data_IF_734443105431
#
_entry.id   IF_734443105431
#
_cell.length_a   1.000
_cell.length_b   1.000
_cell.length_c   1.000
_cell.angle_alpha   90.00
_cell.angle_beta   90.00
_cell.angle_gamma   90.00
#
_symmetry.space_group_name_H-M   'P 1'
#
loop_
_entity.id
_entity.type
_entity.pdbx_description
1 polymer ?
#
# COMPACT_ATOMS: atom_id res chain seq x y z
N UNK A 54 4.39 4.71 15.39
CA UNK A 54 5.36 3.89 16.09
C UNK A 54 5.60 2.62 15.26
N UNK A 55 6.58 1.81 15.62
CA UNK A 55 6.77 0.45 15.04
C UNK A 55 5.49 -0.41 14.95
N UNK A 56 5.53 -1.39 14.03
CA UNK A 56 4.42 -2.35 13.82
C UNK A 56 4.24 -3.17 15.10
N UNK A 57 3.03 -3.41 15.57
CA UNK A 57 2.82 -4.10 16.90
C UNK A 57 3.18 -5.60 16.87
N UNK A 58 4.21 -6.02 16.14
CA UNK A 58 4.68 -7.43 16.20
C UNK A 58 6.16 -7.42 16.70
N UNK A 59 6.67 -8.48 17.36
CA UNK A 59 8.13 -8.84 17.38
C UNK A 59 8.81 -8.86 15.99
N UNK A 60 10.15 -8.65 15.88
CA UNK A 60 10.92 -8.76 14.64
C UNK A 60 10.23 -8.20 13.40
N UNK A 61 9.89 -6.91 13.38
CA UNK A 61 8.82 -6.39 12.50
C UNK A 61 9.28 -6.26 11.04
N UNK A 62 10.36 -6.96 10.65
CA UNK A 62 10.95 -6.96 9.25
C UNK A 62 11.37 -5.56 8.83
N UNK A 63 11.81 -4.79 9.84
CA UNK A 63 12.19 -3.36 9.78
C UNK A 63 10.98 -2.41 9.53
N UNK A 64 9.78 -2.85 9.91
CA UNK A 64 8.54 -2.07 9.89
C UNK A 64 7.88 -2.07 8.50
N UNK A 65 8.59 -2.70 7.52
CA UNK A 65 8.02 -3.04 6.24
C UNK A 65 7.00 -4.19 6.39
N UNK A 66 5.88 -4.17 5.62
CA UNK A 66 4.88 -5.25 5.72
C UNK A 66 4.46 -5.77 4.38
N UNK A 67 4.88 -7.02 4.10
CA UNK A 67 4.32 -7.79 3.01
C UNK A 67 2.79 -8.00 3.22
N UNK A 68 2.08 -7.82 2.08
CA UNK A 68 0.62 -7.71 2.07
C UNK A 68 -0.01 -8.35 0.81
N UNK A 69 -1.17 -8.99 1.04
CA UNK A 69 -1.86 -9.71 0.00
C UNK A 69 -3.33 -9.38 0.21
N UNK A 70 -4.21 -9.90 -0.64
CA UNK A 70 -5.67 -9.78 -0.52
C UNK A 70 -6.18 -10.49 0.77
N UNK A 71 -5.67 -11.72 1.04
CA UNK A 71 -5.94 -12.41 2.29
C UNK A 71 -5.48 -11.65 3.53
N UNK A 72 -4.23 -11.15 3.57
CA UNK A 72 -3.73 -10.48 4.75
C UNK A 72 -4.45 -9.15 5.02
N UNK A 73 -4.72 -8.33 4.03
CA UNK A 73 -5.48 -7.11 4.23
C UNK A 73 -6.95 -7.35 4.75
N UNK A 74 -7.60 -8.42 4.29
CA UNK A 74 -8.96 -8.82 4.71
C UNK A 74 -10.05 -7.98 3.98
N UNK A 75 -9.75 -7.59 2.73
CA UNK A 75 -10.60 -6.73 1.94
C UNK A 75 -10.25 -7.02 0.47
N UNK A 76 -11.16 -6.71 -0.46
CA UNK A 76 -10.96 -6.80 -1.92
C UNK A 76 -9.70 -6.13 -2.46
N UNK A 77 -8.93 -6.91 -3.22
CA UNK A 77 -7.63 -6.45 -3.72
C UNK A 77 -7.79 -5.23 -4.69
N UNK A 78 -7.15 -4.08 -4.45
CA UNK A 78 -7.58 -2.77 -5.05
C UNK A 78 -6.77 -2.38 -6.26
N UNK A 79 -5.80 -3.19 -6.68
CA UNK A 79 -4.92 -2.88 -7.85
C UNK A 79 -4.93 -4.15 -8.75
N UNK A 80 -4.41 -4.05 -9.98
CA UNK A 80 -4.32 -5.21 -10.88
C UNK A 80 -3.01 -6.00 -10.75
N UNK A 81 -2.14 -5.59 -9.86
CA UNK A 81 -0.83 -6.24 -9.66
C UNK A 81 -0.88 -7.33 -8.56
N UNK A 82 0.08 -8.27 -8.53
CA UNK A 82 0.10 -9.35 -7.54
C UNK A 82 0.61 -8.86 -6.15
N UNK A 83 0.56 -9.73 -5.14
CA UNK A 83 0.94 -9.40 -3.74
C UNK A 83 2.39 -8.77 -3.51
N UNK A 84 2.54 -7.75 -2.61
CA UNK A 84 3.70 -6.85 -2.43
C UNK A 84 4.04 -6.51 -1.00
N UNK A 85 4.61 -5.28 -0.84
CA UNK A 85 4.92 -4.71 0.49
C UNK A 85 4.28 -3.30 0.56
N UNK A 86 3.83 -2.89 1.76
CA UNK A 86 3.42 -1.52 2.15
C UNK A 86 4.39 -0.98 3.25
N UNK A 87 4.67 0.34 3.22
CA UNK A 87 5.55 1.00 4.17
C UNK A 87 5.12 2.43 4.44
N UNK A 88 5.25 2.82 5.70
CA UNK A 88 5.09 4.23 6.11
C UNK A 88 6.46 4.88 5.98
N UNK A 89 6.58 6.09 5.46
CA UNK A 89 7.88 6.79 5.51
C UNK A 89 7.64 8.07 6.30
N UNK A 90 8.64 8.68 6.94
CA UNK A 90 8.52 10.03 7.64
C UNK A 90 7.70 11.21 7.02
N UNK A 91 6.89 11.85 7.88
CA UNK A 91 6.00 12.99 7.53
C UNK A 91 4.73 12.47 6.87
N UNK A 92 4.13 11.47 7.58
CA UNK A 92 2.84 10.85 7.29
C UNK A 92 2.69 10.49 5.79
N UNK A 93 3.72 9.90 5.16
CA UNK A 93 3.63 9.34 3.80
C UNK A 93 3.36 7.82 3.86
N UNK A 94 2.59 7.28 2.91
CA UNK A 94 2.40 5.85 2.82
C UNK A 94 2.80 5.40 1.40
N UNK A 95 3.66 4.35 1.34
CA UNK A 95 4.13 3.84 0.06
C UNK A 95 3.73 2.39 -0.11
N UNK A 96 3.67 1.95 -1.34
CA UNK A 96 3.34 0.60 -1.71
C UNK A 96 4.47 0.22 -2.69
N UNK A 97 5.05 -1.00 -2.62
CA UNK A 97 6.04 -1.47 -3.57
C UNK A 97 5.55 -2.82 -4.12
N UNK A 98 5.35 -2.86 -5.42
CA UNK A 98 5.04 -4.06 -6.17
C UNK A 98 6.05 -5.20 -6.05
N UNK A 99 5.63 -6.38 -6.45
CA UNK A 99 6.53 -7.54 -6.40
C UNK A 99 7.66 -7.50 -7.40
N UNK A 100 7.66 -6.60 -8.42
CA UNK A 100 8.78 -6.42 -9.36
C UNK A 100 9.80 -5.35 -8.89
N UNK A 101 9.53 -4.73 -7.76
CA UNK A 101 10.36 -3.75 -7.11
C UNK A 101 9.84 -2.34 -7.28
N UNK A 102 8.71 -2.07 -7.99
CA UNK A 102 8.38 -0.68 -8.28
C UNK A 102 7.71 0.02 -7.09
N UNK A 103 8.36 1.09 -6.63
CA UNK A 103 7.75 1.90 -5.57
C UNK A 103 6.75 2.93 -6.13
N UNK A 104 5.55 2.93 -5.52
CA UNK A 104 4.42 3.81 -5.84
C UNK A 104 3.95 4.60 -4.60
N UNK A 105 3.19 5.66 -4.88
CA UNK A 105 2.45 6.40 -3.85
C UNK A 105 1.13 5.75 -3.38
N UNK A 106 0.90 5.61 -2.07
CA UNK A 106 -0.38 5.06 -1.60
C UNK A 106 -1.32 6.22 -1.25
N UNK A 107 -0.86 7.27 -0.52
CA UNK A 107 -1.64 8.48 -0.22
C UNK A 107 -1.08 9.65 -1.08
N UNK A 108 -1.92 10.72 -1.15
CA UNK A 108 -1.66 11.98 -1.93
C UNK A 108 -0.33 12.67 -1.54
N UNK A 109 0.02 12.63 -0.22
CA UNK A 109 1.28 13.20 0.34
C UNK A 109 2.51 12.52 -0.29
N UNK A 110 2.45 11.20 -0.36
CA UNK A 110 3.53 10.43 -0.99
C UNK A 110 3.67 10.82 -2.46
N UNK A 111 2.54 11.09 -3.13
CA UNK A 111 2.56 11.53 -4.54
C UNK A 111 3.11 12.98 -4.66
N UNK A 112 2.71 13.89 -3.77
CA UNK A 112 3.36 15.22 -3.61
C UNK A 112 4.86 15.15 -3.33
N UNK A 113 5.29 14.13 -2.57
CA UNK A 113 6.70 13.90 -2.25
C UNK A 113 7.57 13.52 -3.45
N UNK A 114 7.07 12.79 -4.45
CA UNK A 114 7.88 12.36 -5.64
C UNK A 114 7.88 10.85 -5.84
N UNK A 115 7.06 10.18 -5.03
CA UNK A 115 6.79 8.74 -5.24
C UNK A 115 5.71 8.60 -6.36
N UNK A 116 5.83 7.78 -7.38
CA UNK A 116 4.91 7.83 -8.60
C UNK A 116 3.45 7.51 -8.44
N UNK A 117 2.60 8.10 -9.23
CA UNK A 117 1.17 7.67 -9.19
C UNK A 117 0.96 6.17 -9.22
N UNK A 118 -0.07 5.73 -8.50
CA UNK A 118 -0.38 4.32 -8.56
C UNK A 118 -1.49 4.09 -9.57
N UNK A 119 -1.81 5.13 -10.39
CA UNK A 119 -2.90 5.10 -11.30
C UNK A 119 -2.83 4.09 -12.42
N UNK A 120 -1.71 3.73 -13.06
CA UNK A 120 -1.87 2.93 -14.31
C UNK A 120 -2.29 1.49 -14.01
N UNK A 121 -2.06 1.04 -12.74
CA UNK A 121 -2.31 -0.34 -12.30
C UNK A 121 -3.56 -0.51 -11.43
N UNK A 122 -4.48 0.46 -11.56
CA UNK A 122 -5.82 0.46 -10.94
C UNK A 122 -6.71 -0.71 -11.40
N UNK A 123 -7.46 -1.29 -10.42
CA UNK A 123 -8.50 -2.27 -10.60
C UNK A 123 -9.93 -1.71 -10.63
N UNK A 124 -10.67 -2.11 -11.66
CA UNK A 124 -12.12 -1.91 -11.72
C UNK A 124 -12.88 -2.95 -10.94
N UNK A 125 -14.06 -2.52 -10.46
CA UNK A 125 -15.14 -3.40 -9.97
C UNK A 125 -15.97 -4.03 -11.10
N UNK A 126 -16.95 -4.92 -10.83
CA UNK A 126 -17.98 -5.27 -11.84
C UNK A 126 -18.94 -4.10 -12.30
N UNK A 127 -19.38 -4.13 -13.63
CA UNK A 127 -20.02 -2.99 -14.39
C UNK A 127 -19.12 -1.76 -14.41
N UNK A 128 -17.81 -2.01 -14.26
CA UNK A 128 -16.71 -1.05 -14.28
C UNK A 128 -16.48 -0.19 -13.00
N UNK A 129 -15.71 0.94 -13.09
CA UNK A 129 -15.53 1.85 -11.97
C UNK A 129 -14.35 1.42 -11.08
N UNK A 130 -13.45 2.36 -10.71
CA UNK A 130 -12.21 2.03 -9.96
C UNK A 130 -12.55 1.83 -8.48
N UNK A 131 -11.75 0.97 -7.84
CA UNK A 131 -11.80 0.72 -6.43
C UNK A 131 -10.88 1.67 -5.66
N UNK A 132 -11.31 2.00 -4.44
CA UNK A 132 -10.54 2.80 -3.46
C UNK A 132 -9.37 2.09 -2.76
N UNK A 133 -8.35 2.91 -2.50
CA UNK A 133 -7.12 2.53 -1.79
C UNK A 133 -7.19 2.87 -0.29
N UNK A 134 -8.38 3.04 0.27
CA UNK A 134 -8.57 3.60 1.59
C UNK A 134 -8.48 2.62 2.73
N UNK A 135 -9.17 1.49 2.56
CA UNK A 135 -9.08 0.41 3.51
C UNK A 135 -7.60 -0.06 3.60
N UNK A 136 -6.91 -0.18 2.46
CA UNK A 136 -5.50 -0.58 2.38
C UNK A 136 -4.58 0.51 3.00
N UNK A 137 -4.84 1.81 2.67
CA UNK A 137 -4.10 2.97 3.25
C UNK A 137 -4.30 3.03 4.74
N UNK A 138 -5.55 3.06 5.17
CA UNK A 138 -5.85 3.23 6.60
C UNK A 138 -5.15 2.14 7.44
N UNK A 139 -5.24 0.89 6.96
CA UNK A 139 -4.60 -0.29 7.58
C UNK A 139 -3.08 -0.15 7.57
N UNK A 140 -2.53 0.39 6.47
CA UNK A 140 -1.10 0.66 6.45
C UNK A 140 -0.63 1.70 7.48
N UNK A 141 -1.41 2.80 7.79
CA UNK A 141 -1.06 3.83 8.79
C UNK A 141 -1.56 3.51 10.25
N UNK A 142 -2.53 2.61 10.39
CA UNK A 142 -2.80 1.93 11.66
C UNK A 142 -1.56 1.10 12.11
N UNK A 143 -0.90 0.41 11.13
CA UNK A 143 0.20 -0.56 11.37
C UNK A 143 1.39 0.15 12.02
N UNK A 144 1.68 1.36 11.49
CA UNK A 144 2.79 2.22 11.95
C UNK A 144 2.28 3.36 12.85
N UNK A 145 1.14 3.13 13.53
CA UNK A 145 0.52 4.00 14.49
C UNK A 145 1.37 4.35 15.71
#
# INVERSE_FOLDING_TARGET
>A
HHHHHHSSGLVPRGSGMKETAAAKFERQHMDSPDLGTDDDDKTGGGRADPAHRSPVPLPSPTSNKQDISEANLAYLWPLTVDHGTIECLPSDNAVFVAPDGTTYALNDRAEKAGHPPITPIRAKGSGGGYISLGALLSTTLNLCGKG
#
